data_IF_643730641531
#
_entry.id   IF_643730641531
#
_cell.length_a   1.000
_cell.length_b   1.000
_cell.length_c   1.000
_cell.angle_alpha   90.00
_cell.angle_beta   90.00
_cell.angle_gamma   90.00
#
_symmetry.space_group_name_H-M   'P 1'
#
loop_
_entity.id
_entity.type
_entity.pdbx_description
1 polymer ?
#
# COMPACT_ATOMS: atom_id res chain seq x y z
N UNK A 1 5.29 10.86 -4.53
CA UNK A 1 4.99 11.22 -5.96
C UNK A 1 5.18 12.25 -6.32
N UNK A 2 6.17 12.88 -7.12
CA UNK A 2 6.64 12.64 -8.52
C UNK A 2 7.53 13.86 -8.98
N UNK A 3 8.87 13.77 -9.81
CA UNK A 3 9.42 14.87 -10.16
C UNK A 3 8.42 16.33 -10.57
N UNK A 4 7.32 15.74 -11.56
CA UNK A 4 6.27 16.97 -12.22
C UNK A 4 5.34 17.70 -10.55
N UNK A 5 5.49 17.03 -9.73
CA UNK A 5 5.16 17.76 -8.59
C UNK A 5 5.93 18.77 -7.62
N UNK A 6 7.11 18.37 -7.81
CA UNK A 6 7.98 18.80 -7.38
C UNK A 6 8.25 20.50 -8.33
N UNK A 7 8.83 20.04 -9.41
CA UNK A 7 8.70 21.11 -10.54
C UNK A 7 7.36 22.14 -10.58
N UNK A 8 6.50 21.77 -10.56
CA UNK A 8 5.61 22.66 -10.28
C UNK A 8 5.10 23.86 -8.61
N UNK A 9 5.43 22.91 -7.96
CA UNK A 9 5.38 23.66 -6.57
C UNK A 9 6.79 25.08 -6.73
N UNK A 10 8.18 24.73 -7.20
CA UNK A 10 9.56 25.65 -7.28
C UNK A 10 8.75 26.45 -8.08
N UNK A 11 7.95 26.15 -9.61
CA UNK A 11 7.31 27.30 -9.98
C UNK A 11 6.78 28.61 -9.31
N UNK A 12 5.85 27.80 -8.67
CA UNK A 12 4.99 28.87 -7.65
C UNK A 12 5.68 29.44 -6.13
N UNK A 13 6.78 29.20 -6.43
CA UNK A 13 8.26 29.65 -5.12
C UNK A 13 7.52 29.05 -3.86
N UNK A 14 6.37 27.82 -4.11
CA UNK A 14 7.05 27.21 -2.37
C UNK A 14 8.25 25.81 -2.82
N UNK A 15 8.53 26.04 -1.89
CA UNK A 15 9.45 24.77 -1.62
C UNK A 15 9.23 23.76 -0.87
N UNK A 16 9.33 22.88 -1.55
CA UNK A 16 9.23 21.19 -0.90
C UNK A 16 10.57 20.78 -0.70
N UNK A 17 10.57 20.40 0.81
CA UNK A 17 12.40 19.86 0.92
C UNK A 17 12.83 18.79 0.89
N UNK A 18 11.89 17.91 0.20
CA UNK A 18 12.40 16.37 -0.39
C UNK A 18 11.26 15.58 -0.83
N UNK A 19 11.67 15.29 -1.97
CA UNK A 19 11.30 14.09 -2.95
C UNK A 19 10.93 12.60 -2.54
N UNK A 20 9.72 12.71 -1.87
CA UNK A 20 8.80 11.38 -1.29
C UNK A 20 8.10 10.52 -2.26
N UNK A 21 8.61 9.59 -2.88
CA UNK A 21 7.76 8.51 -3.63
C UNK A 21 7.10 8.07 -2.57
N UNK A 22 6.22 7.64 -3.61
CA UNK A 22 4.76 6.53 -2.86
C UNK A 22 5.35 5.35 -2.02
N UNK A 23 6.33 4.40 -2.90
CA UNK A 23 6.88 3.40 -2.34
C UNK A 23 7.28 3.62 -1.15
N UNK A 24 8.35 4.96 -0.86
CA UNK A 24 9.30 5.05 -0.28
C UNK A 24 8.03 5.47 1.49
N UNK A 25 7.31 5.63 1.04
CA UNK A 25 5.88 6.18 2.28
C UNK A 25 5.00 5.00 2.56
N UNK A 26 4.69 3.77 1.35
CA UNK A 26 4.42 2.48 1.57
C UNK A 26 5.07 1.96 2.27
N UNK A 27 6.72 1.94 2.42
CA UNK A 27 7.40 0.90 3.30
C UNK A 27 7.82 1.57 4.59
N UNK A 28 7.52 3.05 5.04
CA UNK A 28 7.73 3.49 6.37
C UNK A 28 6.24 2.63 6.95
N UNK A 29 5.07 2.64 6.12
CA UNK A 29 4.11 2.40 6.54
C UNK A 29 3.59 0.96 7.16
N UNK A 30 4.58 -0.03 6.17
CA UNK A 30 4.86 -1.56 6.66
C UNK A 30 5.64 -1.62 8.41
N UNK A 31 6.51 -0.79 7.50
CA UNK A 31 7.15 -1.36 8.85
C UNK A 31 6.89 -0.40 10.23
N UNK A 32 5.79 0.55 10.34
CA UNK A 32 5.21 1.09 12.04
C UNK A 32 4.13 -0.30 11.57
N UNK A 33 3.13 -0.95 10.69
CA UNK A 33 2.42 -2.10 10.89
C UNK A 33 2.93 -3.25 11.50
N UNK A 34 4.09 -3.38 11.23
CA UNK A 34 4.61 -4.44 11.24
C UNK A 34 5.19 -4.19 13.10
N UNK A 35 5.84 -2.89 13.62
CA UNK A 35 6.16 -2.89 15.05
C UNK A 35 4.71 -2.70 16.03
N UNK A 36 3.88 -2.62 15.48
CA UNK A 36 2.09 -1.97 16.12
C UNK A 36 1.67 -3.03 15.83
N UNK A 37 2.02 -4.18 15.16
CA UNK A 37 0.66 -5.25 14.45
C UNK A 37 -0.67 -5.08 13.88
N UNK A 38 -0.26 -3.68 13.68
CA UNK A 38 -1.80 -2.94 12.59
C UNK A 38 -2.56 -3.90 11.73
N UNK A 39 -3.46 -4.58 11.27
CA UNK A 39 -3.79 -5.25 10.58
C UNK A 39 -3.36 -4.66 8.89
N UNK A 40 -3.68 -5.15 7.95
CA UNK A 40 -3.15 -4.61 6.65
C UNK A 40 -3.94 -5.52 5.57
N UNK A 41 -4.74 -4.89 4.68
CA UNK A 41 -5.70 -5.37 3.78
C UNK A 41 -4.41 -5.29 2.36
N UNK A 42 -4.50 -6.06 1.92
CA UNK A 42 -3.78 -5.78 0.56
C UNK A 42 -4.14 -6.29 -0.83
N UNK A 43 -5.06 -5.14 -1.50
CA UNK A 43 -5.74 -5.13 -2.96
C UNK A 43 -4.87 -4.49 -4.09
N UNK A 44 -4.72 -5.36 -4.86
CA UNK A 44 -4.54 -5.04 -6.69
C UNK A 44 -3.55 -5.78 -7.07
N UNK A 45 -3.08 -5.45 -8.30
CA UNK A 45 -2.11 -6.22 -9.48
C UNK A 45 -2.23 -7.45 -9.45
N UNK A 46 -1.52 -8.15 -10.51
CA UNK A 46 -2.20 -9.65 -11.55
C UNK A 46 -2.41 -10.51 -10.07
N UNK A 47 -2.75 -11.25 -10.28
CA UNK A 47 -3.34 -12.97 -9.23
C UNK A 47 -1.44 -13.05 -8.92
N UNK A 48 -1.13 -13.46 -7.44
CA UNK A 48 -0.19 -13.66 -6.82
C UNK A 48 0.71 -12.71 -6.82
N UNK A 49 0.77 -11.39 -7.55
CA UNK A 49 1.62 -10.19 -7.39
C UNK A 49 1.83 -9.76 -5.76
N UNK A 50 0.19 -9.23 -5.46
CA UNK A 50 0.02 -9.11 -4.28
C UNK A 50 0.54 -9.67 -3.13
N UNK A 51 0.21 -10.95 -3.35
CA UNK A 51 0.90 -12.07 -2.08
C UNK A 51 2.76 -12.39 -2.01
N UNK A 52 3.14 -12.07 -3.16
CA UNK A 52 4.73 -11.50 -3.49
C UNK A 52 5.40 -10.57 -2.59
N UNK A 53 4.63 -9.87 -3.34
CA UNK A 53 5.10 -7.99 -2.64
C UNK A 53 5.02 -8.07 -0.93
N UNK A 54 3.94 -8.81 -0.59
CA UNK A 54 3.90 -8.84 0.92
C UNK A 54 4.91 -10.08 1.68
N UNK A 55 5.05 -11.03 1.13
CA UNK A 55 6.55 -11.87 1.48
C UNK A 55 7.59 -11.40 1.51
N UNK A 56 8.24 -10.56 0.28
CA UNK A 56 9.40 -9.72 0.20
C UNK A 56 9.24 -8.62 1.18
N UNK A 57 8.10 -7.90 1.71
CA UNK A 57 8.17 -6.74 2.56
C UNK A 57 8.33 -7.34 3.79
N UNK A 58 7.90 -8.35 4.01
CA UNK A 58 7.98 -9.24 5.41
C UNK A 58 9.40 -9.78 6.14
N UNK A 59 9.72 -10.44 4.70
CA UNK A 59 11.11 -10.55 5.03
C UNK A 59 12.52 -9.04 5.76
N UNK A 60 11.96 -8.18 4.79
CA UNK A 60 12.26 -6.71 5.23
C UNK A 60 12.24 -6.26 6.56
N UNK A 61 10.96 -6.15 6.76
CA UNK A 61 10.21 -5.10 8.25
C UNK A 61 9.96 -6.64 9.58
N UNK A 62 10.15 -7.49 8.97
CA UNK A 62 9.39 -8.57 10.65
C UNK A 62 8.17 -8.97 9.97
N UNK A 63 7.32 -9.55 10.80
CA UNK A 63 6.04 -10.24 10.69
C UNK A 63 5.26 -9.18 10.62
N UNK A 64 4.38 -8.99 9.52
CA UNK A 64 3.38 -8.40 9.04
C UNK A 64 1.61 -9.11 9.57
N UNK A 65 0.60 -8.30 10.05
CA UNK A 65 -0.32 -8.87 10.64
C UNK A 65 -1.16 -8.68 9.36
N UNK A 66 -1.62 -9.80 8.48
CA UNK A 66 -1.85 -9.54 7.21
C UNK A 66 -3.68 -9.92 7.44
N UNK A 67 -4.31 -9.08 7.29
CA UNK A 67 -5.87 -9.57 7.59
C UNK A 67 -6.53 -9.95 6.10
N UNK A 68 -5.80 -9.41 4.91
CA UNK A 68 -6.28 -10.25 3.50
C UNK A 68 -5.63 -9.41 2.55
N UNK A 69 -5.77 -10.57 1.39
CA UNK A 69 -5.18 -9.94 0.34
C UNK A 69 -6.54 -10.60 -1.03
N UNK A 70 -6.09 -9.36 -2.00
CA UNK A 70 -7.07 -10.01 -3.14
C UNK A 70 -6.35 -8.96 -4.09
N UNK A 71 -6.21 -9.99 -5.56
CA UNK A 71 -6.24 -9.31 -6.52
C UNK A 71 -6.18 -8.21 -7.01
N UNK A 72 -6.05 -7.52 -8.62
CA UNK A 72 -7.02 -6.34 -8.89
C UNK A 72 -7.56 -6.92 -10.33
N UNK A 73 -7.38 -7.96 -10.65
CA UNK A 73 -8.78 -8.07 -11.94
C UNK A 73 -9.88 -8.73 -11.17
N UNK A 74 -10.47 -8.16 -10.72
CA UNK A 74 -12.16 -8.52 -10.17
C UNK A 74 -13.18 -7.64 -10.91
N UNK A 75 -14.35 -7.73 -10.94
CA UNK A 75 -15.64 -6.89 -12.18
C UNK A 75 -16.38 -6.29 -10.99
N UNK A 76 -17.54 -5.70 -11.80
CA UNK A 76 -18.08 -4.92 -10.83
C UNK A 76 -19.37 -5.70 -9.87
N UNK A 77 -19.85 -7.10 -10.23
CA UNK A 77 -20.26 -8.31 -9.40
C UNK A 77 -19.22 -8.71 -8.02
N UNK A 78 -18.31 -9.29 -8.39
CA UNK A 78 -17.67 -8.93 -7.18
C UNK A 78 -17.14 -8.52 -6.34
N UNK A 79 -16.88 -7.00 -6.60
CA UNK A 79 -16.67 -5.66 -6.09
C UNK A 79 -17.12 -5.83 -4.87
N UNK A 80 -18.57 -5.80 -4.74
CA UNK A 80 -19.34 -5.80 -3.34
C UNK A 80 -19.10 -7.14 -2.83
N UNK A 81 -18.30 -8.05 -2.87
CA UNK A 81 -18.03 -9.53 -1.81
C UNK A 81 -16.38 -8.44 -1.57
N UNK A 82 -15.28 -7.65 -2.68
CA UNK A 82 -14.07 -7.59 -2.17
C UNK A 82 -14.46 -6.42 -0.49
N UNK A 83 -15.42 -5.59 -0.84
CA UNK A 83 -15.24 -4.46 -0.04
C UNK A 83 -15.80 -4.92 1.33
N UNK A 84 -16.92 -6.12 1.26
CA UNK A 84 -17.36 -6.69 2.13
C UNK A 84 -15.88 -7.55 3.16
N UNK A 85 -15.04 -8.12 2.09
CA UNK A 85 -14.36 -9.49 2.53
C UNK A 85 -13.34 -8.15 3.55
N UNK A 86 -12.72 -6.99 3.00
CA UNK A 86 -12.29 -5.91 3.65
C UNK A 86 -12.83 -5.41 5.14
N UNK A 87 -13.96 -4.95 5.29
CA UNK A 87 -15.00 -4.17 6.22
C UNK A 87 -14.80 -5.75 7.13
N UNK A 88 -15.04 -6.93 6.45
CA UNK A 88 -15.09 -8.28 8.04
C UNK A 88 -13.49 -8.48 7.98
N UNK A 89 -12.46 -8.17 7.68
CA UNK A 89 -11.15 -7.87 7.90
C UNK A 89 -10.65 -7.26 8.95
N UNK A 90 -11.58 -6.83 9.33
CA UNK A 90 -10.86 -5.52 10.43
C UNK A 90 -9.63 -4.99 10.49
N UNK A 91 -9.05 -5.24 9.29
CA UNK A 91 -8.34 -4.09 8.64
C UNK A 91 -8.66 -2.32 8.86
#
# INVERSE_FOLDING_TARGET
DGAGILWAAERQGEHVPERVTGVDVTMELFKVAATHQIPVYCLGAAPGVAKRAIDNVSAQVGALNIAGIHDGFFDSAEEQEIIKSIADSKA
#
